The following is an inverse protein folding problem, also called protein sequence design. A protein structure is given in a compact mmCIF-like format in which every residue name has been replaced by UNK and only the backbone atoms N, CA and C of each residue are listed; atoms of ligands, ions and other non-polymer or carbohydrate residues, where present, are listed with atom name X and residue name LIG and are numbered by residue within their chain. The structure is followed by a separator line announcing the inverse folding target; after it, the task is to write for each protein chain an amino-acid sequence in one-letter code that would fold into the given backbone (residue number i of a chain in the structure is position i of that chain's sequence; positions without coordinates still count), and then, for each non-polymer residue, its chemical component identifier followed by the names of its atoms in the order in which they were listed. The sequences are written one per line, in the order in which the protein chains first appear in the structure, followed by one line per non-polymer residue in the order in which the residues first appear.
data_IF_808920956667
#
_entry.id   IF_808920956667
#
_cell.length_a   1.000
_cell.length_b   1.000
_cell.length_c   1.000
_cell.angle_alpha   90.00
_cell.angle_beta   90.00
_cell.angle_gamma   90.00
#
_symmetry.space_group_name_H-M   'P 1'
#
loop_
_entity.id
_entity.type
_entity.pdbx_description
1 polymer ?
#
# COMPACT_ATOMS: atom_id res chain seq x y z
N UNK A 1 -0.93 -0.60 -2.45
CA UNK A 1 -0.81 -2.10 -1.93
C UNK A 1 0.64 -1.83 -1.55
N UNK A 2 1.06 -3.23 -0.94
CA UNK A 2 2.61 -3.44 -1.00
C UNK A 2 3.34 -4.11 -1.79
N UNK A 3 2.12 -4.57 -2.35
CA UNK A 3 3.36 -5.39 -3.76
C UNK A 3 3.32 -4.54 -5.00
N UNK A 4 2.47 -3.63 -5.15
CA UNK A 4 2.25 -2.28 -6.27
C UNK A 4 3.39 -1.81 -6.25
N UNK A 5 3.70 -0.58 -4.54
CA UNK A 5 4.81 -0.16 -4.47
C UNK A 5 5.90 -0.83 -4.61
N UNK A 6 6.40 -2.30 -3.81
CA UNK A 6 7.72 -3.00 -4.26
C UNK A 6 8.03 -3.01 -5.48
N UNK A 7 6.63 -3.34 -6.37
CA UNK A 7 7.27 -3.53 -7.30
C UNK A 7 7.62 -2.05 -8.09
N UNK A 8 6.58 -1.23 -8.34
CA UNK A 8 6.97 0.07 -9.01
C UNK A 8 8.40 0.58 -8.39
N UNK A 9 8.74 0.29 -7.13
CA UNK A 9 10.21 0.78 -6.71
C UNK A 9 11.07 0.13 -7.24
N UNK A 10 10.83 -1.33 -7.17
CA UNK A 10 11.85 -2.19 -8.53
C UNK A 10 12.51 -1.99 -9.76
N UNK A 11 10.84 -1.37 -10.42
CA UNK A 11 11.09 -0.69 -11.62
C UNK A 11 11.92 0.42 -11.76
N UNK A 12 11.99 1.47 -10.85
CA UNK A 12 12.63 2.58 -10.70
C UNK A 12 13.72 1.82 -10.34
N UNK A 13 14.83 1.38 -10.06
CA UNK A 13 16.19 0.74 -9.41
C UNK A 13 16.31 0.36 -10.89
N UNK A 14 15.87 -0.11 -11.59
CA UNK A 14 16.58 -1.62 -12.69
C UNK A 14 17.14 -0.03 -13.94
N UNK A 15 18.04 -0.05 -14.08
CA UNK A 15 18.87 0.40 -15.25
C UNK A 15 17.91 0.56 -16.47
N UNK A 16 17.90 -0.67 -17.01
CA UNK A 16 17.53 -1.20 -18.34
C UNK A 16 15.81 -1.21 -17.86
N UNK A 17 14.84 -0.72 -18.76
CA UNK A 17 13.29 -0.64 -18.66
C UNK A 17 13.14 -2.32 -19.03
N UNK A 18 13.88 -2.83 -19.34
CA UNK A 18 13.71 -4.22 -20.19
C UNK A 18 14.19 -5.82 -18.84
N UNK A 19 14.98 -5.42 -18.38
CA UNK A 19 15.19 -6.26 -16.80
C UNK A 19 13.98 -6.41 -15.98
N UNK A 20 13.07 -5.54 -16.19
CA UNK A 20 11.86 -6.05 -15.50
C UNK A 20 10.62 -5.91 -16.73
N UNK A 21 10.83 -6.65 -17.59
CA UNK A 21 9.35 -6.93 -18.95
C UNK A 21 9.06 -8.46 -18.62
N UNK A 22 10.55 -9.28 -17.70
CA UNK A 22 9.49 -10.66 -17.58
C UNK A 22 8.64 -10.69 -16.07
N UNK A 23 7.91 -10.98 -15.82
CA UNK A 23 7.02 -10.61 -14.45
C UNK A 23 7.90 -11.55 -13.54
N UNK A 24 8.66 -12.76 -13.62
CA UNK A 24 9.35 -13.75 -12.92
C UNK A 24 10.69 -13.28 -12.34
N UNK A 25 11.06 -12.15 -13.12
CA UNK A 25 12.69 -11.71 -12.50
C UNK A 25 12.62 -10.39 -11.35
N UNK A 26 11.44 -9.73 -12.24
CA UNK A 26 11.37 -8.67 -11.19
C UNK A 26 10.74 -9.24 -9.79
N UNK A 27 10.50 -9.99 -9.24
CA UNK A 27 9.01 -10.20 -8.30
C UNK A 27 9.07 -11.93 -7.26
N UNK A 28 10.60 -12.30 -7.58
CA UNK A 28 10.74 -13.79 -7.05
C UNK A 28 10.90 -13.40 -5.68
N UNK A 29 11.17 -12.02 -4.45
CA UNK A 29 11.35 -11.65 -3.30
C UNK A 29 9.48 -11.57 -3.06
N UNK A 30 8.93 -11.18 -3.84
CA UNK A 30 7.18 -11.02 -3.28
C UNK A 30 6.30 -12.48 -3.58
N UNK A 31 6.69 -13.05 -4.35
CA UNK A 31 5.88 -14.40 -4.28
C UNK A 31 6.28 -15.35 -3.05
N UNK A 32 7.41 -15.08 -2.19
CA UNK A 32 7.76 -15.93 -1.12
C UNK A 32 6.89 -15.34 0.03
N UNK A 33 6.31 -13.94 0.04
CA UNK A 33 6.04 -13.19 1.12
C UNK A 33 4.37 -13.66 1.48
N UNK A 34 4.49 -15.10 0.93
CA UNK A 34 2.51 -15.52 1.40
C UNK A 34 1.33 -14.62 1.16
N UNK A 35 1.50 -13.99 0.29
CA UNK A 35 0.52 -13.54 -0.35
C UNK A 35 -0.42 -14.12 -1.77
N UNK A 36 -1.57 -14.23 -1.63
CA UNK A 36 -2.58 -14.70 -2.83
C UNK A 36 -1.77 -14.60 -4.04
N UNK A 37 -1.39 -15.66 -5.00
CA UNK A 37 -0.85 -15.40 -5.85
C UNK A 37 -1.59 -14.62 -6.93
N UNK A 38 -2.87 -14.74 -6.70
CA UNK A 38 -3.83 -13.97 -7.85
C UNK A 38 -3.92 -12.23 -7.40
N UNK A 39 -3.72 -11.91 -6.07
CA UNK A 39 -2.99 -10.49 -5.52
C UNK A 39 -2.45 -9.75 -6.17
N UNK A 40 -1.03 -10.82 -6.46
CA UNK A 40 0.50 -10.82 -6.70
C UNK A 40 0.46 -10.64 -7.62
N UNK A 41 -0.41 -11.40 -9.46
CA UNK A 41 0.15 -11.33 -10.00
C UNK A 41 -0.84 -9.81 -10.47
N UNK A 42 -2.11 -9.90 -10.38
CA UNK A 42 -2.78 -8.57 -10.51
C UNK A 42 -2.00 -7.10 -10.45
N UNK A 43 -1.33 -6.99 -9.44
CA UNK A 43 -0.14 -5.63 -8.59
C UNK A 43 0.67 -5.89 -9.21
N UNK A 44 1.35 -6.94 -9.72
CA UNK A 44 2.67 -6.74 -10.42
C UNK A 44 2.12 -6.14 -11.87
N UNK A 45 1.25 -6.90 -13.28
CA UNK A 45 0.82 -6.21 -14.27
C UNK A 45 0.29 -4.74 -14.13
N UNK A 46 -0.85 -3.81 -12.88
CA UNK A 46 -1.00 -3.37 -12.96
C UNK A 46 0.80 -1.99 -12.53
N UNK A 47 1.76 -2.79 -11.69
CA UNK A 47 3.09 -2.23 -11.24
C UNK A 47 3.26 -1.88 -13.30
N UNK A 48 4.38 -3.26 -13.81
CA UNK A 48 3.96 -2.88 -14.89
C UNK A 48 3.69 -2.19 -15.88
N UNK A 49 2.40 -2.12 -16.19
CA UNK A 49 1.40 -1.54 -17.36
C UNK A 49 1.94 0.13 -16.66
N UNK A 50 2.07 0.45 -15.39
CA UNK A 50 2.26 1.87 -15.62
C UNK A 50 3.60 2.44 -16.11
N UNK A 51 3.85 3.85 -17.11
CA UNK A 51 4.50 3.88 -18.12
C UNK A 51 5.59 4.65 -16.83
N UNK A 52 6.82 4.88 -16.97
CA UNK A 52 7.81 5.45 -16.46
C UNK A 52 7.77 6.64 -16.02
N UNK A 53 7.43 7.23 -16.78
CA UNK A 53 7.25 9.16 -17.13
C UNK A 53 6.55 9.40 -16.74
N UNK A 54 5.55 8.77 -16.25
CA UNK A 54 4.01 9.18 -15.49
C UNK A 54 4.59 8.75 -13.97
N UNK A 55 5.59 8.15 -13.29
CA UNK A 55 5.53 7.81 -12.10
C UNK A 55 6.66 8.98 -11.95
N UNK A 56 7.21 9.94 -12.69
CA UNK A 56 8.90 10.55 -12.50
C UNK A 56 7.88 12.23 -12.32
N UNK A 57 6.46 12.25 -12.12
CA UNK A 57 6.14 13.92 -12.73
C UNK A 57 5.62 13.94 -11.06
N UNK A 58 6.21 15.20 -10.49
CA UNK A 58 5.10 15.40 -9.23
C UNK A 58 3.96 15.65 -8.85
N UNK A 59 3.36 15.25 -8.17
CA UNK A 59 1.84 15.17 -7.14
C UNK A 59 2.20 15.72 -6.22
N UNK A 60 0.99 17.15 -6.19
CA UNK A 60 1.17 18.07 -5.40
C UNK A 60 0.23 17.09 -4.00
N UNK A 61 0.60 16.85 -2.69
CA UNK A 61 0.52 16.62 -1.68
C UNK A 61 -1.11 16.76 -1.47
N UNK A 62 -2.34 16.37 -0.85
CA UNK A 62 -3.46 17.01 -0.64
C UNK A 62 -2.84 16.54 0.73
N UNK A 63 -3.10 18.17 1.45
CA UNK A 63 -2.83 17.43 2.72
C UNK A 63 -4.19 17.44 3.33
N UNK A 64 -4.40 16.35 4.45
CA UNK A 64 -5.41 15.07 4.87
C UNK A 64 -5.65 15.61 6.08
N UNK A 65 -6.73 16.33 6.69
CA UNK A 65 -6.74 15.80 8.34
C UNK A 65 -7.11 14.40 8.68
N UNK A 66 -6.84 13.01 7.88
CA UNK A 66 -7.40 12.32 8.56
C UNK A 66 -5.78 11.58 9.58
N UNK A 67 -6.33 10.98 10.60
CA UNK A 67 -5.36 10.44 11.47
C UNK A 67 -4.84 9.08 10.55
N UNK A 68 -3.63 8.46 10.78
CA UNK A 68 -3.66 7.36 10.24
C UNK A 68 -3.27 6.16 11.10
N UNK A 69 -4.04 5.19 11.25
CA UNK A 69 -3.91 4.15 12.17
C UNK A 69 -2.80 3.28 11.19
N UNK A 70 -1.86 3.46 11.74
CA UNK A 70 -0.18 2.56 11.32
C UNK A 70 -0.18 1.11 11.74
N UNK A 71 -0.54 0.12 11.33
CA UNK A 71 -0.22 -1.38 11.57
C UNK A 71 1.11 -1.67 10.74
N UNK A 72 1.34 -2.82 11.61
CA UNK A 72 2.58 -3.84 10.84
C UNK A 72 1.61 -4.73 9.61
N UNK A 73 1.75 -4.50 8.59
CA UNK A 73 0.81 -5.54 7.76
C UNK A 73 1.00 -6.51 7.59
N UNK A 74 0.07 -7.83 7.54
CA UNK A 74 -0.21 -9.15 7.70
C UNK A 74 -1.97 -9.15 6.87
N UNK A 75 -1.03 -10.33 5.26
CA UNK A 75 -2.38 -10.50 5.11
C UNK A 75 -3.80 -11.19 5.59
N UNK A 76 -3.48 -11.35 6.58
CA UNK A 76 -4.71 -12.39 7.33
C UNK A 76 -5.30 -10.82 7.87
N UNK A 77 -4.67 -9.98 7.65
CA UNK A 77 -5.67 -8.26 8.70
C UNK A 77 -6.18 -7.39 7.49
N UNK A 78 -6.94 -8.39 6.42
CA UNK A 78 -7.68 -7.45 5.35
C UNK A 78 -8.62 -7.31 5.80
N UNK A 79 -9.14 -7.24 7.00
CA UNK A 79 -10.82 -7.10 7.61
C UNK A 79 -10.65 -6.10 8.74
N UNK A 80 -9.01 -5.58 9.07
CA UNK A 80 -9.22 -4.57 9.70
C UNK A 80 -9.74 -3.46 8.86
N UNK A 81 -9.60 -2.99 8.16
CA UNK A 81 -10.24 -2.37 7.16
C UNK A 81 -11.84 -1.88 7.13
N UNK A 82 -12.54 -2.75 7.39
CA UNK A 82 -13.48 -3.27 7.92
C UNK A 82 -14.51 -2.71 9.25
N UNK A 83 -13.19 -3.93 10.28
CA UNK A 83 -13.48 -3.40 11.89
C UNK A 83 -13.68 -1.85 11.77
N UNK A 84 -12.46 -0.71 10.98
CA UNK A 84 -12.88 0.67 11.63
C UNK A 84 -13.75 1.14 10.89
N UNK A 85 -14.16 0.74 10.20
CA UNK A 85 -15.45 1.21 9.01
C UNK A 85 -16.68 1.14 10.34
N UNK A 86 -16.81 -0.32 10.83
CA UNK A 86 -18.09 -0.59 11.29
C UNK A 86 -17.98 0.07 12.88
N UNK A 87 -16.96 0.35 13.80
CA UNK A 87 -16.61 1.09 14.84
C UNK A 87 -16.44 2.56 14.61
N UNK A 88 -16.17 2.88 13.55
CA UNK A 88 -16.32 4.76 13.22
C UNK A 88 -17.96 5.11 13.84
N UNK A 89 -18.65 4.61 13.88
CA UNK A 89 -19.95 5.22 14.38
C UNK A 89 -20.16 5.62 15.81
N UNK A 90 -19.24 4.51 16.53
CA UNK A 90 -19.04 4.52 18.05
C UNK A 90 -17.97 5.64 18.63
N UNK A 91 -17.25 6.06 17.24
CA UNK A 91 -16.24 6.91 17.89
C UNK A 91 -16.81 8.57 17.20
N UNK A 92 -17.75 8.64 16.87
CA UNK A 92 -18.57 9.66 16.25
C UNK A 92 -19.87 10.21 16.93
N UNK A 93 -20.23 8.84 17.86
CA UNK A 93 -21.10 9.29 18.96
C UNK A 93 -20.80 9.96 20.52
N UNK A 94 -19.67 10.18 20.62
CA UNK A 94 -18.91 9.77 21.95
C UNK A 94 -18.38 11.44 21.57
N UNK A 95 -19.17 12.62 22.41
CA UNK A 95 -18.69 13.82 22.53
C UNK A 95 -17.36 14.26 22.45
N UNK A 96 -16.42 13.39 22.88
CA UNK A 96 -15.06 13.17 23.24
C UNK A 96 -14.02 13.14 21.87
N UNK A 97 -14.45 11.50 21.54
CA UNK A 97 -14.23 11.16 20.82
C UNK A 97 -13.90 11.72 19.26
N UNK A 98 -15.42 12.17 19.18
CA UNK A 98 -15.59 13.09 17.33
C UNK A 98 -14.94 14.42 17.12
N UNK A 99 -14.32 14.52 18.17
CA UNK A 99 -13.16 16.21 18.44
C UNK A 99 -12.00 15.36 18.05
N UNK A 100 -11.63 14.29 18.20
CA UNK A 100 -10.41 14.12 18.26
C UNK A 100 -10.45 13.16 16.89
N UNK A 101 -11.00 12.09 16.45
CA UNK A 101 -11.12 11.53 15.52
C UNK A 101 -12.77 11.55 14.38
N UNK A 102 -12.45 12.14 13.89
CA UNK A 102 -13.78 13.77 13.11
C UNK A 102 -14.05 12.49 11.85
N UNK A 103 -12.81 12.08 11.45
CA UNK A 103 -12.97 11.67 9.75
C UNK A 103 -12.22 10.07 10.08
N UNK A 104 -12.59 8.99 9.39
CA UNK A 104 -12.25 7.52 9.66
C UNK A 104 -10.79 7.60 9.65
N UNK A 105 -10.21 6.66 10.54
CA UNK A 105 -8.74 6.62 10.36
C UNK A 105 -8.54 5.71 8.67
N UNK A 106 -6.97 6.80 8.50
CA UNK A 106 -6.45 6.33 7.37
C UNK A 106 -5.85 4.78 7.21
N UNK A 107 -6.15 3.43 7.15
CA UNK A 107 -5.52 2.19 7.39
C UNK A 107 -3.84 2.36 6.98
N UNK A 108 -3.08 2.82 7.33
CA UNK A 108 -1.85 2.59 7.09
C UNK A 108 -0.47 1.87 7.37
N UNK A 109 0.25 1.12 6.81
CA UNK A 109 1.07 -0.01 6.62
C UNK A 109 2.44 0.52 7.23
N UNK A 110 3.49 0.09 8.13
CA UNK A 110 4.67 0.09 8.33
C UNK A 110 5.41 -0.17 7.11
N UNK A 111 6.25 0.54 6.95
CA UNK A 111 7.57 -0.32 5.91
C UNK A 111 8.14 -1.14 6.74
N UNK A 112 8.62 -1.87 6.09
CA UNK A 112 9.64 -2.91 6.40
C UNK A 112 10.95 -2.12 6.30
N UNK A 113 11.76 -2.53 8.33
CA UNK A 113 12.88 -1.91 7.77
C UNK A 113 14.11 -2.53 6.98
N UNK A 114 14.67 -1.51 5.63
CA UNK A 114 15.97 -1.63 5.66
C UNK A 114 16.87 -2.46 5.63
N UNK A 115 16.88 -3.70 4.96
CA UNK A 115 17.97 -4.90 4.98
C UNK A 115 19.25 -3.95 4.98
N UNK A 116 20.44 -3.65 5.67
CA UNK A 116 21.48 -3.28 5.21
C UNK A 116 22.37 -4.65 4.40
#
# INVERSE_FOLDING_TARGET
GIIYSQTTRYHHICSDPNDCNSPSKCTLPIYETGYKPKTITKQIHSAVKTQCPRLLQYREKKISTQVPLVVTYNPTLEEISRIIKDLQPMLTEDETLKNIISETPILAFRQAPNKN
#
